data_IF_049057989159
#
_entry.id   IF_049057989159
#
_cell.length_a   1.000
_cell.length_b   1.000
_cell.length_c   1.000
_cell.angle_alpha   90.00
_cell.angle_beta   90.00
_cell.angle_gamma   90.00
#
_symmetry.space_group_name_H-M   'P 1'
#
loop_
_entity.id
_entity.type
_entity.pdbx_description
1 polymer ?
#
# COMPACT_ATOMS: atom_id res chain seq x y z
N UNK A 1 2.12 -23.56 26.10
CA UNK A 1 2.49 -22.93 27.54
C UNK A 1 4.10 -22.25 27.20
N UNK A 2 4.88 -22.60 26.26
CA UNK A 2 5.95 -21.79 25.93
C UNK A 2 5.49 -20.51 25.39
N UNK A 3 4.45 -20.56 24.17
CA UNK A 3 4.01 -19.25 23.57
C UNK A 3 3.56 -18.16 24.68
N UNK A 4 2.51 -18.22 25.52
CA UNK A 4 2.33 -17.58 26.51
C UNK A 4 3.18 -16.99 27.58
N UNK A 5 4.15 -17.67 27.84
CA UNK A 5 5.69 -17.32 28.35
C UNK A 5 6.59 -15.84 28.03
N UNK A 6 6.53 -16.43 26.30
CA UNK A 6 7.63 -14.99 25.42
C UNK A 6 6.37 -13.71 25.71
N UNK A 7 5.10 -14.16 25.01
CA UNK A 7 4.22 -12.86 25.51
C UNK A 7 4.02 -12.21 26.60
N UNK A 8 4.34 -12.51 27.71
CA UNK A 8 4.06 -11.65 28.57
C UNK A 8 5.39 -11.31 28.79
N UNK A 9 6.56 -11.55 28.48
CA UNK A 9 8.04 -10.81 28.77
C UNK A 9 8.13 -9.58 27.48
N UNK A 10 7.76 -9.78 26.65
CA UNK A 10 7.58 -8.85 25.73
C UNK A 10 6.55 -7.57 25.84
N UNK A 11 5.31 -7.95 26.67
CA UNK A 11 4.86 -6.57 27.12
C UNK A 11 5.20 -6.13 28.73
N UNK A 12 5.94 -7.31 29.60
CA UNK A 12 6.80 -6.45 30.36
C UNK A 12 7.71 -5.53 29.89
N UNK A 13 9.27 -6.11 28.85
CA UNK A 13 9.61 -5.10 28.19
C UNK A 13 9.00 -3.54 27.59
N UNK A 14 8.04 -3.78 26.89
CA UNK A 14 7.35 -2.39 26.45
C UNK A 14 6.84 -1.69 27.68
N UNK A 15 6.39 -2.10 28.46
CA UNK A 15 5.58 -1.16 30.11
C UNK A 15 6.87 -0.58 30.24
N UNK A 16 8.15 -1.29 30.42
CA UNK A 16 9.12 -0.93 31.20
C UNK A 16 9.95 0.54 30.16
N UNK A 17 9.66 0.24 28.51
CA UNK A 17 10.24 1.49 28.54
C UNK A 17 9.35 2.33 28.10
N UNK A 18 8.20 2.00 28.38
CA UNK A 18 6.93 3.40 28.29
C UNK A 18 7.16 4.13 29.65
N UNK A 19 7.68 3.56 30.74
CA UNK A 19 7.74 4.17 32.00
C UNK A 19 9.39 4.79 32.48
N UNK A 20 10.23 4.32 31.52
CA UNK A 20 11.48 4.81 31.24
C UNK A 20 11.14 6.88 30.42
N UNK A 21 10.79 6.25 29.11
CA UNK A 21 9.96 7.42 28.40
C UNK A 21 9.18 8.57 29.64
N UNK A 22 8.32 7.78 30.41
CA UNK A 22 7.57 8.82 31.13
C UNK A 22 8.28 9.83 31.81
N UNK A 23 9.29 8.80 32.89
CA UNK A 23 10.05 9.48 33.20
C UNK A 23 10.91 10.25 32.97
N UNK A 24 11.51 9.95 32.47
CA UNK A 24 12.30 10.86 31.27
C UNK A 24 12.09 12.44 30.94
N UNK A 25 10.61 12.32 30.50
CA UNK A 25 9.64 13.61 30.24
C UNK A 25 9.14 14.33 31.28
N UNK A 26 9.05 13.67 32.39
CA UNK A 26 8.93 14.26 33.66
C UNK A 26 9.85 15.39 34.27
N UNK A 27 11.53 13.86 33.95
CA UNK A 27 12.49 14.88 34.71
C UNK A 27 12.69 16.20 33.68
N UNK A 28 12.76 16.31 32.36
CA UNK A 28 12.61 17.35 31.04
C UNK A 28 11.85 18.49 31.51
N UNK A 29 10.73 18.11 32.49
CA UNK A 29 9.31 19.45 32.66
C UNK A 29 10.15 19.89 33.73
N UNK A 30 10.49 18.94 34.71
CA UNK A 30 10.68 19.37 36.10
C UNK A 30 11.85 20.74 35.93
N UNK A 31 13.24 19.78 35.09
CA UNK A 31 14.07 20.89 34.98
C UNK A 31 13.36 22.16 33.88
N UNK A 32 12.40 22.19 33.15
CA UNK A 32 12.44 23.33 32.64
C UNK A 32 11.39 24.34 33.31
N UNK A 33 10.75 23.93 34.48
CA UNK A 33 9.93 24.83 35.27
C UNK A 33 10.72 25.07 36.22
N UNK A 34 11.75 24.45 36.93
CA UNK A 34 12.96 25.27 37.83
C UNK A 34 13.23 26.37 37.30
N UNK A 35 13.73 26.32 36.14
CA UNK A 35 14.20 27.49 35.45
C UNK A 35 12.99 28.79 34.99
N UNK A 36 11.57 28.49 34.75
CA UNK A 36 11.01 29.49 34.61
C UNK A 36 10.32 29.94 35.85
N UNK A 37 10.48 28.99 37.13
CA UNK A 37 9.82 29.23 38.49
C UNK A 37 10.96 30.29 39.31
N UNK A 38 12.06 30.64 38.33
CA UNK A 38 13.32 31.27 38.85
C UNK A 38 13.32 33.08 38.65
N UNK A 39 12.23 33.10 37.42
CA UNK A 39 12.12 34.03 36.90
C UNK A 39 11.10 35.28 37.26
N UNK A 40 11.21 36.40 36.94
CA UNK A 40 10.23 37.54 38.10
C UNK A 40 8.95 37.52 36.89
N UNK A 41 8.21 37.33 38.29
CA UNK A 41 6.41 37.44 37.93
C UNK A 41 6.09 38.54 37.04
N UNK A 42 6.37 39.53 36.83
CA UNK A 42 6.30 41.13 35.77
C UNK A 42 6.70 40.45 34.19
N UNK A 43 7.62 39.29 34.05
CA UNK A 43 8.62 38.73 32.62
C UNK A 43 7.96 37.55 32.28
N UNK A 44 7.75 36.67 33.45
CA UNK A 44 7.48 35.41 33.16
C UNK A 44 6.48 35.12 32.13
N UNK A 45 4.87 35.81 32.30
CA UNK A 45 4.09 35.79 30.81
C UNK A 45 4.35 35.85 29.84
N UNK A 46 4.73 36.62 29.92
CA UNK A 46 5.75 37.19 28.37
C UNK A 46 6.35 36.14 27.99
N UNK A 47 7.43 35.68 28.60
CA UNK A 47 8.78 34.71 28.41
C UNK A 47 8.04 33.09 28.32
N UNK A 48 7.29 32.67 28.68
CA UNK A 48 6.53 31.45 28.54
C UNK A 48 5.56 31.26 27.92
N UNK A 49 4.66 32.80 26.92
CA UNK A 49 4.08 32.39 26.06
C UNK A 49 5.14 33.13 24.53
N UNK A 50 6.33 33.84 24.87
CA UNK A 50 7.17 33.34 23.77
C UNK A 50 7.64 32.37 23.55
N UNK A 51 7.69 31.41 24.42
CA UNK A 51 8.64 29.98 24.28
C UNK A 51 7.97 29.23 23.78
N UNK A 52 6.78 29.19 24.73
CA UNK A 52 5.43 28.37 24.18
C UNK A 52 5.05 28.45 22.76
N UNK A 53 4.72 29.64 21.81
CA UNK A 53 4.95 30.02 20.23
C UNK A 53 5.88 29.72 19.66
N UNK A 54 7.27 29.79 20.37
CA UNK A 54 8.41 28.75 19.78
C UNK A 54 8.19 27.87 19.26
N UNK A 55 7.89 26.63 20.69
CA UNK A 55 7.77 25.75 20.65
C UNK A 55 6.78 24.91 19.74
N UNK A 56 5.64 25.23 20.02
CA UNK A 56 4.22 24.94 18.72
C UNK A 56 4.77 24.97 17.58
N UNK A 57 5.26 26.05 17.05
CA UNK A 57 5.50 26.50 15.84
C UNK A 57 6.68 25.45 14.98
N UNK A 58 8.01 25.20 16.13
CA UNK A 58 8.92 24.08 15.74
C UNK A 58 8.48 22.69 15.47
N UNK A 59 7.67 22.57 16.79
CA UNK A 59 6.89 20.90 16.58
C UNK A 59 5.88 21.03 15.23
N UNK A 60 5.32 22.17 15.05
CA UNK A 60 4.34 22.28 13.76
C UNK A 60 4.97 22.02 12.40
N UNK A 61 6.30 22.56 12.15
CA UNK A 61 7.07 22.53 11.14
C UNK A 61 7.82 21.42 10.87
N UNK A 62 8.55 20.73 12.26
CA UNK A 62 8.87 19.14 12.44
C UNK A 62 7.63 18.16 11.68
N UNK A 63 6.74 18.19 12.17
CA UNK A 63 5.39 17.14 12.00
C UNK A 63 5.45 17.19 10.73
N UNK A 64 5.23 18.35 9.93
CA UNK A 64 4.77 19.23 8.36
C UNK A 64 5.63 18.03 7.75
N UNK A 65 6.85 18.44 8.30
CA UNK A 65 8.03 18.57 7.06
C UNK A 65 8.00 16.41 7.28
N UNK A 66 7.97 15.76 8.13
CA UNK A 66 8.00 14.77 8.14
C UNK A 66 6.82 14.33 7.45
N UNK A 67 5.43 14.64 7.22
CA UNK A 67 4.50 14.25 6.12
C UNK A 67 4.46 14.27 5.19
N UNK A 68 5.43 15.42 5.15
CA UNK A 68 5.85 16.00 3.42
C UNK A 68 6.60 14.97 2.72
N UNK A 69 7.86 14.75 3.20
CA UNK A 69 8.84 14.15 3.31
C UNK A 69 7.84 12.07 3.31
N UNK A 70 7.18 12.17 4.12
CA UNK A 70 6.22 10.44 4.10
C UNK A 70 5.82 10.73 2.72
N UNK A 71 4.59 11.80 2.10
CA UNK A 71 3.82 11.97 1.13
C UNK A 71 4.40 12.22 -0.22
N UNK A 72 5.79 12.68 -0.25
CA UNK A 72 6.40 13.05 -1.59
C UNK A 72 7.26 11.35 -2.07
N UNK A 73 7.84 10.61 -1.26
CA UNK A 73 8.20 9.18 -1.27
C UNK A 73 7.28 8.58 -1.94
N UNK A 74 6.02 8.45 -1.31
CA UNK A 74 5.09 7.51 -1.80
C UNK A 74 4.16 8.42 -3.26
N UNK A 75 4.37 9.41 -3.32
CA UNK A 75 4.28 10.20 -4.85
C UNK A 75 4.85 9.96 -5.99
N UNK A 76 6.78 9.98 -5.87
CA UNK A 76 7.50 9.50 -6.40
C UNK A 76 7.53 8.00 -6.88
N UNK A 77 7.12 6.87 -6.03
CA UNK A 77 6.95 5.50 -6.39
C UNK A 77 5.37 5.52 -7.42
N UNK A 78 4.70 6.35 -6.58
CA UNK A 78 3.60 6.29 -7.45
C UNK A 78 3.65 6.57 -8.89
N UNK A 79 4.59 7.61 -9.18
CA UNK A 79 4.80 7.97 -10.47
C UNK A 79 5.47 6.66 -11.47
N UNK A 80 6.42 6.19 -10.79
CA UNK A 80 7.10 4.96 -11.50
C UNK A 80 6.10 3.56 -11.59
N UNK A 81 5.22 3.25 -10.95
CA UNK A 81 4.57 2.35 -10.83
C UNK A 81 2.74 2.36 -12.06
N UNK A 82 2.30 3.68 -12.26
CA UNK A 82 1.91 3.89 -12.75
C UNK A 82 1.71 3.48 -14.23
N UNK A 83 3.12 3.92 -14.82
CA UNK A 83 3.25 3.10 -16.22
C UNK A 83 3.47 2.26 -16.43
N UNK A 84 3.91 1.09 -15.67
CA UNK A 84 4.16 -0.30 -15.41
C UNK A 84 2.74 -1.17 -15.46
N UNK A 85 1.71 -0.19 -14.56
CA UNK A 85 0.51 -0.56 -14.06
C UNK A 85 -0.47 -0.64 -15.26
N UNK A 86 -0.38 0.56 -16.05
CA UNK A 86 -0.93 0.55 -17.33
C UNK A 86 -0.34 0.02 -18.26
N UNK A 87 0.28 -0.33 -18.63
CA UNK A 87 0.95 -1.52 -19.19
C UNK A 87 0.37 -2.90 -19.41
N UNK A 88 -0.07 -3.20 -17.93
CA UNK A 88 -0.48 -4.43 -17.30
C UNK A 88 -1.97 -4.59 -17.72
N UNK A 89 -2.76 -3.69 -17.65
CA UNK A 89 -4.06 -3.34 -17.71
C UNK A 89 -4.06 -3.33 -18.76
N UNK A 90 -3.51 -2.40 -19.76
CA UNK A 90 -3.72 -2.53 -21.34
C UNK A 90 -3.51 -3.69 -22.06
N UNK A 91 -3.02 -4.38 -21.56
CA UNK A 91 -2.51 -6.45 -22.18
C UNK A 91 -3.36 -7.02 -22.26
N UNK A 92 -3.89 -7.12 -20.88
CA UNK A 92 -4.99 -7.49 -19.98
C UNK A 92 -6.61 -7.28 -21.20
N UNK A 93 -6.21 -6.23 -21.58
CA UNK A 93 -7.56 -5.35 -22.71
C UNK A 93 -7.36 -5.90 -23.38
N UNK A 94 -6.22 -5.68 -24.16
CA UNK A 94 -6.00 -6.18 -25.56
C UNK A 94 -6.02 -7.59 -25.52
N UNK A 95 -6.25 -8.28 -24.91
CA UNK A 95 -5.88 -10.17 -25.24
C UNK A 95 -7.51 -10.11 -24.51
N UNK A 96 -7.91 -9.29 -23.96
CA UNK A 96 -9.97 -9.44 -23.61
C UNK A 96 -10.62 -8.93 -24.58
N UNK A 97 -10.73 -8.10 -25.03
CA UNK A 97 -11.35 -6.85 -26.25
C UNK A 97 -10.98 -6.82 -27.74
N UNK A 98 -9.75 -7.59 -27.96
CA UNK A 98 -9.13 -6.85 -29.34
C UNK A 98 -10.17 -7.41 -30.18
N UNK A 99 -11.09 -8.49 -30.52
CA UNK A 99 -12.02 -8.61 -31.39
C UNK A 99 -13.02 -7.60 -31.22
N UNK A 100 -13.19 -7.28 -30.10
CA UNK A 100 -14.76 -6.62 -30.14
C UNK A 100 -14.50 -5.17 -30.25
N UNK A 101 -13.18 -4.64 -30.43
CA UNK A 101 -12.33 -3.60 -30.81
C UNK A 101 -12.14 -3.39 -32.44
N UNK A 102 -12.15 -4.64 -33.33
CA UNK A 102 -11.64 -4.45 -34.16
C UNK A 102 -10.31 -4.39 -34.73
N UNK A 103 -9.27 -4.71 -33.29
CA UNK A 103 -8.18 -5.06 -33.03
C UNK A 103 -7.65 -6.71 -33.26
N UNK A 104 -6.42 -6.90 -33.77
CA UNK A 104 -6.08 -8.59 -33.49
C UNK A 104 -5.08 -8.47 -32.45
N UNK A 105 -4.94 -9.86 -32.05
CA UNK A 105 -4.56 -10.26 -30.36
C UNK A 105 -3.44 -9.60 -30.74
N UNK A 106 -2.33 -9.45 -29.98
CA UNK A 106 -1.33 -9.85 -29.50
C UNK A 106 -0.60 -11.00 -30.29
N UNK A 107 0.84 -10.59 -31.32
CA UNK A 107 0.93 -11.78 -31.34
C UNK A 107 2.19 -12.50 -30.56
N UNK A 108 2.71 -13.64 -30.17
CA UNK A 108 3.59 -14.38 -29.27
C UNK A 108 4.70 -13.96 -29.45
N UNK A 109 5.27 -13.10 -30.04
CA UNK A 109 6.14 -12.12 -29.86
C UNK A 109 6.36 -10.95 -28.86
N UNK A 110 5.27 -10.49 -29.28
CA UNK A 110 4.32 -9.39 -28.76
C UNK A 110 4.69 -9.56 -27.11
N UNK A 111 3.72 -10.32 -27.07
CA UNK A 111 3.06 -11.14 -25.18
C UNK A 111 4.85 -11.56 -24.59
N UNK A 112 5.71 -12.10 -25.58
CA UNK A 112 7.10 -12.65 -25.04
C UNK A 112 7.54 -11.32 -24.33
N UNK A 113 7.81 -10.00 -25.56
CA UNK A 113 8.47 -8.95 -25.00
C UNK A 113 7.75 -8.67 -23.79
N UNK A 114 6.42 -8.41 -23.63
CA UNK A 114 5.65 -7.48 -22.80
C UNK A 114 5.56 -8.52 -21.79
N UNK A 115 6.04 -9.68 -21.56
CA UNK A 115 6.11 -10.31 -19.81
C UNK A 115 7.13 -10.05 -19.43
N UNK A 116 8.49 -10.05 -20.29
CA UNK A 116 9.93 -9.29 -20.33
C UNK A 116 10.26 -7.76 -19.62
N UNK A 117 9.44 -6.93 -20.24
CA UNK A 117 9.84 -5.19 -20.54
C UNK A 117 8.82 -5.57 -18.82
N UNK A 118 7.79 -6.40 -18.12
CA UNK A 118 6.91 -5.81 -17.48
C UNK A 118 7.33 -7.07 -15.86
N UNK A 119 8.25 -7.66 -16.36
CA UNK A 119 9.17 -8.54 -15.53
C UNK A 119 10.24 -7.46 -14.91
N UNK A 120 11.02 -7.35 -15.63
CA UNK A 120 11.80 -5.92 -15.40
C UNK A 120 11.25 -4.59 -14.66
N UNK A 121 10.73 -3.97 -15.43
CA UNK A 121 10.10 -3.26 -13.82
C UNK A 121 9.51 -3.71 -12.99
N UNK A 122 8.76 -4.37 -12.40
CA UNK A 122 7.81 -5.11 -11.55
C UNK A 122 8.79 -5.45 -10.44
N UNK A 123 9.95 -5.96 -10.74
CA UNK A 123 11.12 -6.17 -10.03
C UNK A 123 11.57 -4.97 -9.02
N UNK A 124 11.63 -4.05 -9.97
CA UNK A 124 12.38 -2.26 -9.48
C UNK A 124 11.08 -1.66 -8.37
N UNK A 125 10.13 -1.77 -9.30
CA UNK A 125 9.11 -0.77 -9.01
C UNK A 125 7.56 -1.42 -7.75
N UNK A 126 7.32 -2.74 -8.21
CA UNK A 126 6.62 -3.55 -7.83
C UNK A 126 6.40 -3.67 -6.16
N UNK A 127 5.60 -3.59 -4.92
CA UNK A 127 5.47 -4.30 -3.94
C UNK A 127 5.14 -5.81 -3.99
N UNK A 128 5.43 -6.10 -2.91
CA UNK A 128 5.54 -7.78 -2.41
C UNK A 128 4.23 -8.42 -2.63
N UNK A 129 3.30 -7.37 -2.64
CA UNK A 129 2.16 -8.20 -2.74
C UNK A 129 1.35 -7.91 -4.28
N UNK A 130 1.75 -6.43 -4.98
CA UNK A 130 2.00 -7.02 -6.20
C UNK A 130 2.75 -7.85 -7.05
N UNK A 131 4.00 -8.18 -6.71
CA UNK A 131 5.09 -9.18 -6.87
C UNK A 131 4.15 -10.74 -7.43
N UNK A 132 3.32 -10.86 -5.83
CA UNK A 132 3.18 -11.95 -5.72
C UNK A 132 1.41 -12.00 -6.25
N UNK A 133 0.72 -10.84 -6.65
CA UNK A 133 0.07 -11.34 -7.81
C UNK A 133 0.15 -11.14 -9.00
N UNK A 134 0.82 -10.73 -9.50
CA UNK A 134 1.21 -11.10 -11.05
C UNK A 134 2.14 -12.53 -11.46
N UNK A 135 3.36 -13.28 -10.44
CA UNK A 135 3.15 -14.25 -10.33
C UNK A 135 2.02 -15.43 -10.82
N UNK A 136 1.04 -15.48 -9.48
CA UNK A 136 -0.16 -15.84 -9.70
C UNK A 136 -0.44 -16.15 -11.16
N UNK A 137 -0.98 -14.67 -11.66
CA UNK A 137 -1.83 -14.11 -12.93
C UNK A 137 -0.53 -15.41 -13.81
N UNK A 138 0.82 -15.30 -14.17
CA UNK A 138 1.34 -15.71 -15.25
C UNK A 138 1.45 -17.15 -14.76
N UNK A 139 1.74 -18.06 -13.74
CA UNK A 139 1.56 -18.85 -13.48
C UNK A 139 0.15 -19.45 -13.80
N UNK A 140 -0.58 -18.95 -13.72
CA UNK A 140 -2.17 -19.76 -14.19
C UNK A 140 -2.19 -19.28 -15.41
N UNK A 141 -1.95 -18.57 -15.86
CA UNK A 141 -2.28 -18.43 -17.66
C UNK A 141 -1.31 -19.40 -18.34
N UNK A 142 -0.42 -19.76 -18.15
CA UNK A 142 0.52 -21.13 -17.93
C UNK A 142 -0.07 -22.36 -18.29
N UNK A 143 -0.46 -22.48 -16.96
CA UNK A 143 -0.87 -24.01 -16.68
C UNK A 143 -2.40 -24.05 -17.75
N UNK A 144 -2.97 -23.06 -17.85
CA UNK A 144 -4.37 -23.48 -18.49
C UNK A 144 -3.95 -23.83 -19.73
N UNK A 145 -2.91 -23.50 -20.51
CA UNK A 145 -2.14 -24.07 -22.07
C UNK A 145 -1.69 -25.50 -21.86
N UNK A 146 -1.79 -26.08 -20.75
CA UNK A 146 -1.58 -27.08 -20.82
C UNK A 146 -3.15 -28.23 -20.59
N UNK A 147 -3.35 -29.01 -22.12
CA UNK A 147 -5.07 -28.96 -21.91
C UNK A 147 -5.60 -30.05 -20.94
N UNK A 148 -4.68 -30.52 -19.70
CA UNK A 148 -4.82 -31.25 -18.86
C UNK A 148 -6.18 -31.57 -17.89
N UNK A 149 -6.81 -30.48 -18.07
CA UNK A 149 -7.44 -30.37 -16.42
C UNK A 149 -7.94 -28.82 -16.75
N UNK A 150 -9.31 -28.78 -17.58
CA UNK A 150 -9.84 -27.14 -17.35
C UNK A 150 -10.24 -26.38 -16.43
N UNK A 151 -9.18 -26.19 -15.23
CA UNK A 151 -9.75 -25.29 -13.75
C UNK A 151 -10.61 -24.66 -14.12
N UNK A 152 -11.89 -24.85 -13.79
CA UNK A 152 -12.72 -23.82 -14.02
C UNK A 152 -13.13 -22.31 -14.49
N UNK A 153 -12.99 -22.01 -16.23
CA UNK A 153 -12.71 -20.95 -16.30
C UNK A 153 -12.98 -19.51 -16.13
N UNK A 154 -14.05 -19.28 -14.97
CA UNK A 154 -14.07 -18.03 -14.02
C UNK A 154 -12.62 -18.32 -13.32
N UNK A 155 -11.65 -18.56 -12.44
CA UNK A 155 -10.47 -19.20 -12.00
C UNK A 155 -9.78 -17.81 -12.72
N UNK A 156 -9.64 -17.79 -13.72
CA UNK A 156 -8.63 -16.75 -14.48
C UNK A 156 -9.16 -15.63 -14.55
N UNK A 157 -10.98 -15.08 -14.77
CA UNK A 157 -11.34 -14.20 -14.59
C UNK A 157 -11.09 -13.48 -13.32
N UNK A 158 -11.31 -14.00 -12.45
CA UNK A 158 -11.11 -13.84 -10.46
C UNK A 158 -9.60 -13.67 -10.18
N UNK A 159 -8.45 -14.36 -11.36
CA UNK A 159 -6.84 -14.14 -11.04
C UNK A 159 -6.59 -12.71 -11.50
N UNK A 160 -7.44 -12.27 -12.65
CA UNK A 160 -7.10 -10.78 -13.01
C UNK A 160 -7.89 -9.87 -12.27
N UNK A 161 -9.23 -10.27 -11.82
CA UNK A 161 -9.78 -9.06 -10.70
C UNK A 161 -8.64 -9.15 -9.59
N UNK A 162 -8.26 -10.09 -9.07
CA UNK A 162 -7.04 -9.99 -7.63
C UNK A 162 -6.04 -8.94 -8.12
N UNK A 163 -5.35 -9.38 -9.41
CA UNK A 163 -4.43 -8.44 -10.12
C UNK A 163 -5.10 -7.08 -10.43
N UNK A 164 -5.84 -6.75 -10.26
CA UNK A 164 -6.48 -5.69 -10.60
C UNK A 164 -6.90 -4.82 -9.44
N UNK A 165 -7.15 -5.59 -8.39
CA UNK A 165 -7.40 -5.30 -6.83
C UNK A 165 -6.16 -4.50 -6.26
N UNK A 166 -4.72 -5.79 -6.50
CA UNK A 166 -3.31 -5.57 -5.90
C UNK A 166 -2.94 -4.04 -6.38
N UNK A 167 -3.24 -3.74 -7.84
CA UNK A 167 -2.67 -3.00 -9.03
C UNK A 167 -3.25 -1.34 -7.85
N UNK A 168 -4.78 -1.70 -7.22
CA UNK A 168 -5.54 -0.18 -7.28
C UNK A 168 -4.58 0.05 -5.59
N UNK A 169 -4.42 -1.27 -5.13
CA UNK A 169 -4.16 -1.21 -3.52
C UNK A 169 -2.84 -0.63 -3.40
N UNK A 170 -2.32 -1.10 -4.20
CA UNK A 170 -0.40 -0.35 -4.27
C UNK A 170 -0.54 1.18 -4.84
N UNK A 171 -1.50 1.54 -5.54
CA UNK A 171 -1.47 2.88 -6.21
C UNK A 171 -2.52 3.99 -4.98
N UNK A 172 -2.36 3.20 -3.62
CA UNK A 172 -2.93 3.77 -2.58
C UNK A 172 -4.77 3.69 -2.19
N UNK A 173 -5.74 2.81 -3.07
CA UNK A 173 -6.87 2.60 -3.02
C UNK A 173 -7.12 1.92 -2.04
N UNK A 174 -7.95 1.95 -0.91
CA UNK A 174 -8.22 1.16 0.15
C UNK A 174 -9.22 -0.29 0.22
N UNK A 175 -9.76 -0.42 -1.33
CA UNK A 175 -10.37 -1.77 -1.81
C UNK A 175 -11.57 -1.78 -0.51
N UNK A 176 -12.28 -1.52 0.17
CA UNK A 176 -12.95 -1.86 1.22
C UNK A 176 -14.38 -2.19 1.04
N UNK A 177 -14.82 -1.74 -0.13
CA UNK A 177 -16.30 -1.84 -0.25
C UNK A 177 -16.46 -2.36 -1.63
N UNK A 178 -15.52 -3.04 -2.57
CA UNK A 178 -15.57 -3.93 -3.40
C UNK A 178 -15.39 -5.58 -3.47
N UNK A 179 -16.75 -5.88 -3.68
CA UNK A 179 -17.19 -6.88 -3.62
C UNK A 179 -16.34 -7.89 -4.52
N UNK A 180 -16.85 -9.17 -4.76
CA UNK A 180 -16.22 -10.13 -5.74
C UNK A 180 -16.74 -10.13 -6.97
N UNK A 181 -16.04 -9.92 -8.20
CA UNK A 181 -16.88 -9.73 -9.36
C UNK A 181 -17.23 -8.30 -10.09
N UNK A 182 -17.43 -7.24 -8.77
CA UNK A 182 -17.58 -6.19 -9.23
C UNK A 182 -16.82 -5.08 -10.13
N UNK A 183 -15.29 -5.45 -9.84
CA UNK A 183 -14.28 -4.61 -11.20
C UNK A 183 -14.60 -5.56 -12.58
N UNK A 184 -14.86 -7.08 -12.53
CA UNK A 184 -14.95 -7.56 -12.98
C UNK A 184 -16.20 -7.27 -14.33
N UNK A 185 -17.42 -7.00 -13.94
CA UNK A 185 -18.49 -6.39 -14.00
C UNK A 185 -18.81 -5.20 -14.64
N UNK A 186 -17.83 -4.27 -14.35
CA UNK A 186 -17.83 -3.41 -15.18
C UNK A 186 -17.13 -3.65 -16.56
N UNK A 187 -16.46 -4.73 -17.30
CA UNK A 187 -16.37 -4.98 -18.77
C UNK A 187 -16.49 -5.96 -19.07
N UNK A 188 -17.01 -7.09 -18.01
CA UNK A 188 -17.84 -8.19 -18.83
C UNK A 188 -19.14 -8.68 -18.11
N UNK A 189 -20.05 -8.42 -19.00
CA UNK A 189 -21.53 -8.58 -19.05
C UNK A 189 -22.44 -9.62 -18.53
N UNK A 190 -22.03 -10.84 -19.27
CA UNK A 190 -22.86 -12.11 -18.99
C UNK A 190 -21.88 -12.71 -17.54
N UNK A 191 -21.40 -12.10 -16.61
CA UNK A 191 -20.79 -12.45 -15.26
C UNK A 191 -22.32 -13.69 -14.95
N UNK A 192 -21.82 -14.70 -14.79
CA UNK A 192 -22.88 -15.62 -13.68
C UNK A 192 -23.61 -15.04 -12.55
N UNK A 193 -24.47 -14.85 -12.68
CA UNK A 193 -25.28 -14.22 -11.55
C UNK A 193 -25.21 -14.77 -10.18
N UNK A 194 -24.33 -16.10 -9.93
CA UNK A 194 -23.97 -16.67 -8.80
C UNK A 194 -22.76 -15.71 -8.22
N UNK A 195 -21.86 -15.30 -8.96
CA UNK A 195 -20.86 -14.77 -9.00
C UNK A 195 -20.91 -13.12 -8.31
N UNK A 196 -22.18 -12.42 -8.86
CA UNK A 196 -22.29 -11.16 -8.48
C UNK A 196 -22.38 -10.80 -6.54
N UNK A 197 -22.93 -11.70 -6.34
CA UNK A 197 -22.92 -11.93 -4.44
C UNK A 197 -22.37 -12.21 -3.39
N UNK A 198 -21.49 -12.77 -3.77
CA UNK A 198 -20.09 -13.07 -2.73
C UNK A 198 -19.26 -11.66 -2.63
#
# INVERSE_FOLDING_TARGET
>A
MKSQAQDNKQILLGLSIVIILLFGSYLLIAKVWNIFSSVDPRLGAGLVTAFAAVLVSLISVFISKYLDRKAAILTHLREKKIPTYEKIINFIFSLTFAEKLGKEKPSEKEMIKFMVEITQELVIWGSDEMLNAFYKFRTISIENVDNSNPKNPHNVLFMVEDLLLEIRKDLGHKNKNILRGKILGLFINDLPSKIKQA
#
